data_IF_552436816905
#
_entry.id   IF_552436816905
#
_cell.length_a   1.000
_cell.length_b   1.000
_cell.length_c   1.000
_cell.angle_alpha   90.00
_cell.angle_beta   90.00
_cell.angle_gamma   90.00
#
_symmetry.space_group_name_H-M   'P 1'
#
loop_
_entity.id
_entity.type
_entity.pdbx_description
1 polymer ?
#
# COMPACT_ATOMS: atom_id res chain seq x y z
N UNK A 1 -4.05 36.24 -15.43
CA UNK A 1 -3.30 34.76 -15.26
C UNK A 1 -4.69 34.28 -15.22
N UNK A 2 -5.38 33.07 -15.45
CA UNK A 2 -6.46 32.06 -15.67
C UNK A 2 -6.38 31.27 -14.74
N UNK A 3 -7.55 30.94 -13.77
CA UNK A 3 -7.62 30.51 -12.54
C UNK A 3 -8.52 29.50 -12.83
N UNK A 4 -8.64 28.34 -12.65
CA UNK A 4 -9.32 27.30 -12.94
C UNK A 4 -9.57 26.47 -11.45
N UNK A 5 -10.18 25.71 -11.13
CA UNK A 5 -10.92 25.16 -10.41
C UNK A 5 -12.03 23.13 -10.56
N UNK A 6 -11.54 22.62 -9.79
CA UNK A 6 -11.86 21.20 -9.78
C UNK A 6 -12.41 20.99 -8.47
N UNK A 7 -13.56 20.75 -8.09
CA UNK A 7 -14.29 19.96 -7.26
C UNK A 7 -14.60 18.64 -7.26
N UNK A 8 -14.16 17.78 -6.12
CA UNK A 8 -14.78 16.25 -5.90
C UNK A 8 -14.69 15.49 -4.90
N UNK A 9 -15.06 14.30 -4.63
CA UNK A 9 -14.68 13.98 -3.61
C UNK A 9 -13.39 12.95 -4.18
N UNK A 10 -13.20 12.15 -5.17
CA UNK A 10 -11.81 11.52 -5.22
C UNK A 10 -12.12 10.42 -4.61
N UNK A 11 -13.10 9.58 -4.72
CA UNK A 11 -12.82 8.64 -3.63
C UNK A 11 -13.35 6.90 -3.86
N UNK A 12 -12.02 6.60 -4.14
CA UNK A 12 -10.93 6.70 -4.60
C UNK A 12 -10.22 7.72 -6.09
N UNK A 13 -9.56 8.41 -5.54
CA UNK A 13 -8.65 9.00 -7.26
C UNK A 13 -8.19 8.03 -8.48
N UNK A 14 -8.54 7.86 -9.31
CA UNK A 14 -8.36 7.19 -10.14
C UNK A 14 -8.07 7.74 -11.55
N UNK A 15 -7.70 6.92 -12.77
CA UNK A 15 -7.10 7.73 -14.41
C UNK A 15 -8.28 8.45 -14.92
N UNK A 16 -9.81 8.35 -14.74
CA UNK A 16 -10.55 9.36 -15.11
C UNK A 16 -10.43 10.71 -14.18
N UNK A 17 -10.39 10.68 -13.15
CA UNK A 17 -9.75 12.00 -12.04
C UNK A 17 -8.78 12.68 -12.77
N UNK A 18 -7.61 11.55 -13.72
CA UNK A 18 -6.03 12.18 -13.65
C UNK A 18 -6.41 13.01 -14.61
N UNK A 19 -7.40 12.43 -15.78
CA UNK A 19 -7.68 12.60 -16.89
C UNK A 19 -8.55 13.62 -16.93
N UNK A 20 -9.31 14.22 -15.71
CA UNK A 20 -9.95 15.89 -15.72
C UNK A 20 -9.32 16.82 -15.07
N UNK A 21 -8.17 16.25 -14.03
CA UNK A 21 -7.02 17.17 -13.83
C UNK A 21 -6.21 17.97 -14.85
N UNK A 22 -5.70 17.11 -15.57
CA UNK A 22 -4.30 17.02 -16.54
C UNK A 22 -5.09 17.54 -17.57
N UNK A 23 -6.34 17.40 -17.99
CA UNK A 23 -7.03 18.71 -19.02
C UNK A 23 -7.28 19.92 -18.48
N UNK A 24 -7.67 20.23 -17.04
CA UNK A 24 -7.79 21.50 -16.78
C UNK A 24 -6.30 22.23 -16.26
N UNK A 25 -5.12 21.54 -15.86
CA UNK A 25 -3.95 22.11 -16.01
C UNK A 25 -3.61 22.52 -17.22
N UNK A 26 -3.88 22.01 -18.51
CA UNK A 26 -3.67 22.11 -19.58
C UNK A 26 -4.01 23.66 -20.41
N UNK A 27 -5.07 24.10 -19.41
CA UNK A 27 -6.14 24.88 -19.61
C UNK A 27 -5.81 26.42 -18.80
N UNK A 28 -5.19 26.26 -17.81
CA UNK A 28 -5.11 27.29 -16.98
C UNK A 28 -3.78 27.38 -16.27
N UNK A 29 -3.32 28.74 -16.02
CA UNK A 29 -2.20 28.82 -15.11
C UNK A 29 -2.18 28.38 -13.84
N UNK A 30 -3.04 28.56 -13.16
CA UNK A 30 -3.31 28.29 -11.34
C UNK A 30 -4.69 27.36 -11.83
N UNK A 31 -4.39 25.96 -10.73
CA UNK A 31 -5.49 25.73 -10.47
C UNK A 31 -5.87 24.83 -9.18
N UNK A 32 -6.48 25.48 -8.37
CA UNK A 32 -7.07 24.95 -7.24
C UNK A 32 -8.11 23.40 -7.59
N UNK A 33 -7.58 22.41 -6.67
CA UNK A 33 -8.29 21.36 -6.87
C UNK A 33 -9.02 21.16 -4.82
N UNK A 34 -10.16 21.19 -5.12
CA UNK A 34 -10.60 20.97 -3.57
C UNK A 34 -11.41 19.53 -3.22
N UNK A 35 -10.79 18.88 -2.23
CA UNK A 35 -11.04 17.30 -2.10
C UNK A 35 -12.27 17.19 -1.12
N UNK A 36 -13.32 17.14 -1.10
CA UNK A 36 -14.63 16.58 -0.72
C UNK A 36 -14.53 15.56 0.22
N UNK A 37 -14.09 16.17 1.94
CA UNK A 37 -14.31 14.86 3.02
C UNK A 37 -15.24 14.56 3.84
N UNK A 38 -15.42 13.58 4.49
CA UNK A 38 -16.41 13.64 5.36
C UNK A 38 -15.65 12.79 6.34
N UNK A 39 -15.98 12.90 7.97
CA UNK A 39 -15.67 11.98 8.86
C UNK A 39 -15.82 10.44 8.68
N UNK A 40 -16.69 9.83 8.06
CA UNK A 40 -17.06 8.61 7.42
C UNK A 40 -16.24 7.83 6.54
N UNK A 41 -15.60 8.55 5.83
CA UNK A 41 -14.76 8.19 4.73
C UNK A 41 -13.61 7.61 5.28
N UNK A 42 -13.82 5.94 5.06
CA UNK A 42 -12.78 4.93 5.46
C UNK A 42 -11.61 5.35 5.11
N UNK A 43 -11.29 6.28 3.33
CA UNK A 43 -10.20 6.53 3.21
C UNK A 43 -10.32 8.28 2.88
N UNK A 44 -9.34 8.68 4.00
CA UNK A 44 -9.35 10.35 4.52
C UNK A 44 -9.32 11.30 3.56
N UNK A 45 -9.90 12.10 3.66
CA UNK A 45 -9.42 13.36 2.97
C UNK A 45 -8.40 13.76 2.41
N UNK A 46 -7.43 13.56 3.48
CA UNK A 46 -5.85 13.94 3.84
C UNK A 46 -4.93 13.07 2.80
N UNK A 47 -5.28 11.52 3.04
CA UNK A 47 -4.55 10.86 2.18
C UNK A 47 -4.82 10.86 0.96
N UNK A 48 -6.38 10.71 0.46
CA UNK A 48 -6.70 11.19 -0.65
C UNK A 48 -5.88 12.83 -1.20
N UNK A 49 -5.56 13.76 -0.74
CA UNK A 49 -5.03 14.92 -0.86
C UNK A 49 -3.67 14.76 -1.60
N UNK A 50 -3.24 13.91 -0.16
CA UNK A 50 -1.39 13.59 -0.74
C UNK A 50 -1.12 12.39 -1.99
N UNK A 51 -2.04 11.43 -2.04
CA UNK A 51 -2.23 10.99 -3.68
C UNK A 51 -2.24 11.55 -4.79
N UNK A 52 -3.36 12.73 -4.26
CA UNK A 52 -3.78 13.75 -6.12
C UNK A 52 -2.36 14.94 -5.89
N UNK A 53 -1.62 14.89 -4.72
CA UNK A 53 -0.45 16.33 -4.92
C UNK A 53 0.39 15.40 -5.64
N UNK A 54 0.97 14.10 -5.16
CA UNK A 54 1.54 13.58 -5.96
C UNK A 54 1.59 13.10 -7.49
N UNK A 55 0.19 12.69 -8.08
CA UNK A 55 0.23 12.58 -9.09
C UNK A 55 -0.44 13.95 -10.11
N UNK A 56 -0.22 14.92 -9.54
CA UNK A 56 -0.33 16.49 -10.47
C UNK A 56 0.29 17.31 -9.09
N UNK A 57 1.73 17.32 -9.17
CA UNK A 57 2.35 18.39 -8.28
C UNK A 57 2.40 20.22 -8.68
N UNK A 58 1.77 20.10 -10.47
CA UNK A 58 1.51 21.81 -10.70
C UNK A 58 0.24 22.00 -10.13
N UNK A 59 -0.84 21.13 -9.39
CA UNK A 59 -1.62 21.62 -9.07
C UNK A 59 -1.97 22.05 -7.18
N UNK A 60 -2.81 22.68 -6.82
CA UNK A 60 -2.93 23.05 -5.31
C UNK A 60 -3.70 22.46 -4.90
N UNK A 61 -3.80 21.50 -3.86
CA UNK A 61 -4.39 20.82 -3.64
C UNK A 61 -5.11 21.14 -2.47
N UNK A 62 -6.73 21.42 -1.56
CA UNK A 62 -7.09 21.37 -0.55
C UNK A 62 -8.02 20.60 -0.50
N UNK A 63 -8.07 20.25 1.41
CA UNK A 63 -8.80 18.88 1.78
C UNK A 63 -10.22 20.29 2.32
N UNK A 64 -11.29 20.05 2.09
CA UNK A 64 -12.57 20.58 2.66
C UNK A 64 -13.43 19.69 3.25
N UNK A 65 -14.39 20.06 4.13
CA UNK A 65 -15.48 19.29 4.56
C UNK A 65 -16.33 19.50 3.89
N UNK A 66 -17.12 18.48 3.31
CA UNK A 66 -18.28 18.02 2.62
C UNK A 66 -19.07 18.37 3.43
N UNK A 67 -20.17 19.93 3.35
CA UNK A 67 -21.03 19.99 4.03
C UNK A 67 -23.02 19.15 3.92
N UNK A 68 -22.90 18.24 2.58
CA UNK A 68 -23.92 17.58 2.61
C UNK A 68 -24.86 18.09 1.64
N UNK A 69 -24.55 19.32 1.55
CA UNK A 69 -25.58 19.89 0.05
C UNK A 69 -25.37 20.13 -1.15
N UNK A 70 -25.81 18.68 -1.66
CA UNK A 70 -25.52 18.23 -2.54
C UNK A 70 -25.90 18.57 -3.97
N UNK A 71 -27.08 18.97 -3.91
CA UNK A 71 -27.55 19.57 -4.62
C UNK A 71 -28.26 21.52 -4.63
N UNK A 72 -27.54 21.94 -3.94
CA UNK A 72 -27.25 23.68 -3.64
C UNK A 72 -25.89 24.10 -4.58
N UNK A 73 -26.14 24.36 -5.94
CA UNK A 73 -24.96 24.53 -6.68
C UNK A 73 -24.66 26.34 -6.07
N UNK A 74 -26.17 27.13 -5.68
CA UNK A 74 -25.36 28.37 -5.11
C UNK A 74 -24.86 28.22 -3.91
N UNK A 75 -25.12 27.31 -2.43
CA UNK A 75 -24.58 27.19 -1.34
C UNK A 75 -23.31 26.95 -1.77
N UNK A 76 -22.63 25.82 -2.53
CA UNK A 76 -21.33 25.50 -2.80
C UNK A 76 -20.28 26.82 -4.10
N UNK A 77 -21.44 27.34 -4.60
CA UNK A 77 -20.54 28.37 -5.14
C UNK A 77 -20.05 28.99 -3.95
N UNK A 78 -20.69 30.21 -3.04
CA UNK A 78 -20.69 30.73 -1.97
C UNK A 78 -19.48 30.43 -1.31
N UNK A 79 -19.22 28.88 -0.78
CA UNK A 79 -18.68 28.32 -0.28
C UNK A 79 -17.01 28.23 -0.75
N UNK A 80 -17.04 27.73 -1.98
CA UNK A 80 -15.75 27.68 -2.51
C UNK A 80 -15.71 29.46 -2.89
N UNK A 81 -15.89 30.19 -3.44
CA UNK A 81 -15.37 31.43 -3.71
C UNK A 81 -15.05 32.21 -2.01
N UNK A 82 -15.54 31.67 -0.98
CA UNK A 82 -15.21 31.88 0.02
C UNK A 82 -13.93 31.42 0.65
N UNK A 83 -13.45 29.85 0.84
CA UNK A 83 -12.28 29.36 0.80
C UNK A 83 -11.46 29.77 0.13
N UNK A 84 -11.31 29.97 -1.16
CA UNK A 84 -10.48 30.51 -2.56
C UNK A 84 -10.14 31.86 -1.86
N UNK A 85 -11.26 32.84 -1.25
CA UNK A 85 -10.88 33.79 -1.48
C UNK A 85 -10.94 35.27 -2.57
N UNK A 86 -11.56 34.12 -3.53
CA UNK A 86 -11.50 34.64 -5.39
C UNK A 86 -12.42 33.67 -5.99
N UNK A 87 -13.07 33.92 -6.89
CA UNK A 87 -14.16 33.48 -8.19
C UNK A 87 -13.38 32.74 -8.85
N UNK A 88 -13.10 31.25 -9.39
CA UNK A 88 -12.46 31.37 -10.49
C UNK A 88 -12.73 31.71 -11.80
N UNK A 89 -11.72 31.76 -12.86
CA UNK A 89 -12.26 32.34 -14.01
C UNK A 89 -12.97 30.86 -15.36
N UNK A 90 -12.27 29.66 -14.70
CA UNK A 90 -13.05 28.51 -14.91
C UNK A 90 -13.26 27.52 -14.03
N UNK A 91 -14.41 26.51 -14.19
CA UNK A 91 -14.33 24.99 -13.43
C UNK A 91 -14.45 24.15 -14.30
N UNK A 92 -13.96 22.92 -14.17
CA UNK A 92 -13.79 21.90 -14.99
C UNK A 92 -14.59 20.85 -14.02
N UNK A 93 -15.32 20.27 -14.62
CA UNK A 93 -16.16 18.69 -14.29
C UNK A 93 -16.31 17.86 -15.41
N UNK A 94 -16.62 16.50 -14.68
CA UNK A 94 -17.55 15.68 -15.54
C UNK A 94 -18.56 14.93 -15.02
N UNK A 95 -19.72 16.09 -14.42
CA UNK A 95 -20.69 15.45 -13.74
C UNK A 95 -21.33 16.57 -14.15
N UNK A 96 -23.11 16.53 -14.39
CA UNK A 96 -23.74 17.57 -14.87
C UNK A 96 -23.90 18.45 -13.87
N UNK A 97 -23.85 18.59 -12.79
CA UNK A 97 -23.80 19.92 -11.64
C UNK A 97 -22.62 20.92 -12.37
N UNK A 98 -21.96 21.07 -13.24
CA UNK A 98 -20.39 21.82 -13.47
C UNK A 98 -21.35 22.97 -14.21
N UNK A 99 -22.76 22.88 -14.67
CA UNK A 99 -23.44 24.30 -15.21
C UNK A 99 -23.59 25.31 -14.20
N UNK A 100 -24.93 24.13 -13.95
CA UNK A 100 -25.07 25.52 -12.64
C UNK A 100 -24.49 26.29 -11.65
N UNK A 101 -23.32 25.16 -11.61
CA UNK A 101 -22.64 25.47 -10.30
C UNK A 101 -21.34 26.49 -10.95
N UNK A 102 -20.91 26.92 -12.28
CA UNK A 102 -19.93 27.67 -12.75
C UNK A 102 -20.94 28.60 -13.14
N UNK A 103 -22.74 28.93 -13.16
CA UNK A 103 -23.11 30.11 -13.51
C UNK A 103 -23.33 30.57 -12.03
N UNK A 104 -23.57 30.28 -10.44
CA UNK A 104 -23.89 30.59 -9.31
C UNK A 104 -22.04 31.39 -9.05
N UNK A 105 -20.94 30.94 -9.50
CA UNK A 105 -19.57 31.49 -9.89
C UNK A 105 -19.51 32.69 -10.23
N UNK A 106 -20.65 32.68 -11.48
CA UNK A 106 -19.96 34.01 -12.54
C UNK A 106 -18.85 33.15 -13.34
N UNK A 107 -18.45 32.26 -13.33
CA UNK A 107 -17.27 31.66 -14.09
C UNK A 107 -17.80 30.96 -15.47
N UNK A 108 -16.95 30.33 -16.61
CA UNK A 108 -16.96 29.67 -17.25
C UNK A 108 -16.89 28.29 -16.82
N UNK A 109 -17.57 27.75 -17.26
CA UNK A 109 -17.88 26.00 -17.10
C UNK A 109 -17.59 24.93 -18.50
N UNK A 110 -16.39 23.91 -18.15
CA UNK A 110 -15.09 23.17 -19.44
C UNK A 110 -16.18 21.83 -18.53
N UNK A 111 -16.91 21.33 -19.73
CA UNK A 111 -17.57 19.99 -19.69
C UNK A 111 -16.29 18.49 -20.19
N UNK A 112 -15.20 18.24 -19.03
CA UNK A 112 -14.52 16.68 -19.40
C UNK A 112 -15.34 15.75 -19.20
N UNK A 113 -15.28 14.96 -20.51
CA UNK A 113 -15.22 13.41 -20.88
C UNK A 113 -16.67 12.95 -20.13
N UNK A 114 -17.78 13.52 -20.00
CA UNK A 114 -18.65 13.43 -19.12
C UNK A 114 -19.53 11.84 -19.75
N UNK A 115 -19.29 11.55 -21.10
CA UNK A 115 -19.80 10.23 -21.63
C UNK A 115 -18.59 9.03 -20.99
N UNK A 116 -17.37 9.07 -20.61
CA UNK A 116 -16.59 8.37 -19.98
C UNK A 116 -16.02 8.11 -21.40
N UNK A 117 -16.12 8.48 -22.37
CA UNK A 117 -15.14 7.96 -23.68
C UNK A 117 -13.69 8.39 -23.76
N UNK A 118 -13.14 8.78 -22.94
CA UNK A 118 -11.99 8.38 -22.99
C UNK A 118 -11.27 7.63 -21.65
N UNK A 119 -11.58 7.72 -20.81
CA UNK A 119 -12.08 6.72 -19.68
C UNK A 119 -12.62 5.94 -19.03
N UNK A 120 -13.03 5.09 -19.22
CA UNK A 120 -14.20 4.19 -18.81
C UNK A 120 -14.10 3.56 -17.52
N UNK A 121 -14.50 4.45 -17.01
CA UNK A 121 -14.17 4.04 -15.09
C UNK A 121 -14.47 4.83 -14.18
N UNK A 122 -15.15 4.38 -12.92
CA UNK A 122 -16.09 5.28 -12.11
C UNK A 122 -15.28 4.88 -10.47
N UNK A 123 -15.43 6.08 -9.47
CA UNK A 123 -14.84 5.73 -8.29
C UNK A 123 -15.82 4.09 -7.48
N UNK A 124 -17.20 4.55 -8.08
CA UNK A 124 -17.87 2.91 -7.60
C UNK A 124 -17.69 1.91 -7.95
N UNK A 125 -17.19 1.98 -9.23
CA UNK A 125 -16.50 0.59 -9.53
C UNK A 125 -15.46 0.01 -9.25
N UNK A 126 -14.69 1.18 -8.62
CA UNK A 126 -12.90 0.91 -7.97
C UNK A 126 -13.69 0.75 -6.76
N UNK A 127 -13.96 1.36 -6.00
CA UNK A 127 -14.60 1.02 -4.52
C UNK A 127 -14.95 -0.30 -4.65
N UNK A 128 -16.09 -1.22 -5.18
CA UNK A 128 -16.46 -2.59 -5.87
C UNK A 128 -15.35 -3.15 -5.78
N UNK A 129 -14.53 -3.33 -6.54
CA UNK A 129 -13.63 -3.95 -7.11
C UNK A 129 -12.03 -3.04 -7.26
N UNK A 130 -11.38 -3.04 -6.60
CA UNK A 130 -9.90 -2.27 -6.93
C UNK A 130 -9.07 -2.89 -7.51
N UNK A 131 -9.10 -4.74 -7.28
CA UNK A 131 -8.13 -5.40 -7.85
C UNK A 131 -8.80 -5.75 -9.04
N UNK A 132 -9.87 -5.78 -9.72
CA UNK A 132 -10.50 -6.07 -11.23
C UNK A 132 -10.03 -4.41 -11.63
N UNK A 133 -9.80 -3.44 -11.17
CA UNK A 133 -9.87 -2.05 -11.89
C UNK A 133 -8.13 -1.68 -11.82
N UNK A 134 -7.46 -2.21 -11.84
CA UNK A 134 -6.24 -1.94 -10.87
C UNK A 134 -5.47 -1.27 -12.18
N UNK A 135 -5.69 -1.63 -13.27
CA UNK A 135 -5.27 -0.33 -14.25
C UNK A 135 -5.69 1.02 -13.93
N UNK A 136 -6.51 1.55 -13.57
CA UNK A 136 -7.06 2.61 -13.38
C UNK A 136 -6.37 3.21 -12.21
N UNK A 137 -5.93 2.68 -11.49
CA UNK A 137 -5.05 3.33 -10.62
C UNK A 137 -3.45 3.86 -10.75
N UNK A 138 -3.34 4.55 -10.14
CA UNK A 138 -1.97 5.30 -9.97
C UNK A 138 -1.17 4.73 -8.80
N UNK A 139 0.04 4.42 -8.83
CA UNK A 139 0.79 3.54 -8.05
C UNK A 139 0.95 4.01 -6.28
N UNK A 140 0.66 5.37 -6.49
CA UNK A 140 0.40 5.37 -4.83
C UNK A 140 -0.86 5.31 -4.36
N UNK A 141 -1.87 5.08 -5.45
CA UNK A 141 -3.34 4.69 -5.03
C UNK A 141 -2.97 2.80 -4.87
N UNK A 142 -2.48 2.43 -5.47
CA UNK A 142 -2.16 0.96 -5.94
C UNK A 142 -2.13 0.45 -4.16
N UNK A 143 -0.73 1.14 -3.68
CA UNK A 143 -0.04 0.46 -2.36
C UNK A 143 -0.83 0.67 -1.54
N UNK A 144 -2.48 1.20 -1.51
CA UNK A 144 -3.25 1.24 -0.35
C UNK A 144 -4.27 -0.28 -0.41
N UNK A 145 -4.25 -0.40 -1.66
CA UNK A 145 -5.12 -1.57 -2.05
C UNK A 145 -4.50 -2.91 -2.42
N UNK A 146 -3.53 -2.84 -2.12
CA UNK A 146 -2.39 -4.06 -2.97
C UNK A 146 -2.69 -5.11 -1.48
N UNK A 147 -2.56 -6.66 -2.18
CA UNK A 147 -2.83 -7.55 -1.18
C UNK A 147 -1.67 -8.00 -0.50
N UNK A 148 -1.09 -7.89 0.51
CA UNK A 148 0.12 -7.89 1.47
C UNK A 148 -0.09 -9.39 1.85
N UNK A 149 1.08 -10.41 1.71
CA UNK A 149 1.12 -11.73 1.68
C UNK A 149 2.97 -11.78 2.42
N UNK A 150 2.89 -12.17 3.28
CA UNK A 150 4.27 -12.44 4.29
C UNK A 150 4.17 -14.13 4.22
N UNK A 151 5.48 -14.26 3.77
CA UNK A 151 6.18 -15.69 4.21
C UNK A 151 6.83 -15.82 5.28
N UNK A 152 6.47 -16.25 6.26
CA UNK A 152 7.09 -16.88 7.89
C UNK A 152 7.53 -17.89 7.74
N UNK A 153 8.66 -18.27 8.84
CA UNK A 153 8.87 -19.59 9.17
C UNK A 153 10.31 -19.74 9.49
N UNK A 154 10.78 -20.96 9.74
CA UNK A 154 12.33 -20.70 10.35
C UNK A 154 13.29 -20.63 9.49
N UNK A 155 14.63 -21.02 9.65
CA UNK A 155 15.46 -21.01 8.72
C UNK A 155 15.52 -22.35 7.94
N UNK A 156 16.25 -22.37 6.42
CA UNK A 156 16.32 -23.53 5.19
C UNK A 156 14.89 -24.21 5.28
N UNK A 157 13.42 -23.28 5.17
CA UNK A 157 12.22 -23.86 4.94
C UNK A 157 11.53 -23.30 3.25
N UNK A 158 12.85 -22.66 2.77
CA UNK A 158 12.41 -22.37 1.82
C UNK A 158 11.82 -21.19 1.19
N UNK A 159 11.55 -20.48 2.44
CA UNK A 159 11.02 -18.47 2.34
C UNK A 159 11.00 -18.22 0.64
N UNK A 160 12.22 -17.40 0.11
CA UNK A 160 13.12 -17.07 -0.72
C UNK A 160 12.42 -17.72 -1.79
N UNK A 161 12.82 -19.04 -2.00
CA UNK A 161 12.45 -19.37 -3.27
C UNK A 161 10.70 -19.61 -3.90
N UNK A 162 9.97 -19.34 -2.62
CA UNK A 162 8.78 -19.31 -2.45
C UNK A 162 8.47 -18.04 -2.67
N UNK A 163 8.59 -16.48 -2.48
CA UNK A 163 8.46 -15.70 -2.22
C UNK A 163 8.98 -15.32 -3.86
N UNK A 164 9.92 -15.65 -4.24
CA UNK A 164 10.16 -15.35 -5.82
C UNK A 164 8.87 -16.24 -7.02
N UNK A 165 8.92 -17.82 -7.03
CA UNK A 165 7.96 -17.90 -7.65
C UNK A 165 6.42 -17.80 -7.64
N UNK A 166 5.76 -17.26 -6.68
CA UNK A 166 4.78 -16.71 -6.05
C UNK A 166 4.92 -15.33 -6.88
N UNK A 167 5.84 -14.31 -6.42
CA UNK A 167 5.83 -12.93 -7.82
C UNK A 167 5.73 -13.37 -9.41
N UNK A 168 6.82 -14.44 -9.65
CA UNK A 168 6.56 -14.35 -10.83
C UNK A 168 5.17 -15.15 -10.97
N UNK A 169 4.92 -16.09 -10.95
CA UNK A 169 3.31 -16.72 -11.35
C UNK A 169 2.12 -15.48 -11.13
N UNK A 170 2.34 -14.70 -10.08
CA UNK A 170 1.27 -13.08 -10.25
C UNK A 170 1.62 -12.07 -11.04
N UNK A 171 2.84 -11.88 -12.01
CA UNK A 171 3.85 -11.22 -12.51
C UNK A 171 3.75 -10.28 -11.61
N UNK A 172 4.07 -10.28 -10.57
CA UNK A 172 4.30 -8.96 -9.18
C UNK A 172 5.73 -8.97 -8.90
N UNK A 173 5.89 -8.18 -7.73
CA UNK A 173 7.39 -7.81 -7.22
C UNK A 173 7.32 -8.56 -6.01
N UNK A 174 8.62 -9.10 -5.37
CA UNK A 174 8.46 -9.26 -3.89
C UNK A 174 9.69 -8.89 -3.24
N UNK A 175 9.28 -8.46 -2.01
CA UNK A 175 10.24 -8.09 -0.71
C UNK A 175 11.48 -8.51 -0.33
N UNK A 176 12.89 -8.88 -0.94
CA UNK A 176 13.59 -9.25 0.01
C UNK A 176 13.59 -9.20 1.37
N UNK A 177 13.97 -10.18 2.23
CA UNK A 177 14.74 -10.46 3.73
C UNK A 177 15.84 -9.18 3.90
N UNK A 178 15.76 -8.06 4.59
CA UNK A 178 16.50 -6.83 4.60
C UNK A 178 17.57 -7.67 5.59
N UNK A 179 16.77 -8.52 6.84
CA UNK A 179 17.44 -8.89 8.12
C UNK A 179 18.84 -9.83 7.13
N UNK A 180 18.79 -10.56 6.36
CA UNK A 180 19.46 -11.68 5.54
C UNK A 180 20.56 -10.60 4.93
N UNK A 181 20.38 -8.86 4.01
CA UNK A 181 20.91 -7.99 3.77
C UNK A 181 21.78 -7.52 4.38
N UNK A 182 21.59 -7.24 5.89
CA UNK A 182 21.89 -6.96 7.03
C UNK A 182 23.20 -7.94 7.08
N UNK A 183 22.99 -9.19 7.39
CA UNK A 183 23.87 -10.08 7.83
C UNK A 183 24.82 -9.93 6.83
N UNK A 184 24.78 -9.97 6.03
CA UNK A 184 25.71 -10.31 4.44
C UNK A 184 26.65 -8.77 4.65
N UNK A 185 25.88 -7.56 4.70
CA UNK A 185 27.06 -6.32 5.28
C UNK A 185 28.11 -6.13 5.88
N UNK A 186 27.67 -7.22 7.08
CA UNK A 186 28.59 -7.41 8.43
C UNK A 186 29.51 -7.93 8.16
N UNK A 187 29.39 -9.49 6.89
CA UNK A 187 30.41 -10.77 7.00
C UNK A 187 31.29 -9.35 5.75
N UNK A 188 30.65 -8.84 4.70
CA UNK A 188 31.95 -8.22 4.17
C UNK A 188 32.62 -7.21 5.11
N UNK A 189 32.09 -6.72 5.96
CA UNK A 189 32.39 -5.61 6.97
C UNK A 189 33.84 -6.26 8.13
N UNK A 190 33.74 -7.76 7.52
CA UNK A 190 35.05 -9.06 8.62
C UNK A 190 33.95 -9.13 9.48
N UNK A 191 33.15 -9.27 9.62
CA UNK A 191 32.68 -9.21 10.89
C UNK A 191 32.01 -10.89 11.18
N UNK A 192 32.62 -11.68 11.94
CA UNK A 192 32.70 -13.07 12.08
C UNK A 192 31.00 -13.01 13.43
N UNK A 193 29.77 -13.84 12.21
CA UNK A 193 28.26 -13.90 12.60
C UNK A 193 28.43 -14.87 13.80
N UNK A 194 29.39 -15.75 13.78
CA UNK A 194 29.21 -16.85 14.80
C UNK A 194 29.57 -16.50 16.40
N UNK A 195 30.25 -15.16 16.32
CA UNK A 195 30.69 -14.74 17.72
C UNK A 195 29.80 -13.32 17.62
N UNK A 196 29.75 -12.88 16.72
CA UNK A 196 28.47 -11.51 17.16
C UNK A 196 27.76 -11.56 18.12
N UNK A 197 27.39 -10.59 18.92
CA UNK A 197 26.84 -10.13 19.43
C UNK A 197 25.54 -8.84 19.31
N UNK A 198 24.72 -9.52 18.71
CA UNK A 198 23.55 -8.53 18.13
C UNK A 198 23.00 -7.36 19.54
N UNK A 199 22.62 -6.51 19.56
CA UNK A 199 21.75 -5.31 20.00
C UNK A 199 20.76 -5.00 19.28
N UNK A 200 19.56 -4.84 20.20
CA UNK A 200 18.09 -4.46 20.37
C UNK A 200 17.94 -3.77 19.21
N UNK A 201 18.71 -2.64 18.68
CA UNK A 201 18.69 -0.98 17.80
C UNK A 201 18.90 -1.37 16.66
N UNK A 202 19.81 -3.04 16.74
CA UNK A 202 19.48 -2.91 15.18
C UNK A 202 18.49 -4.15 14.41
N UNK A 203 18.15 -4.58 15.47
CA UNK A 203 16.47 -5.43 14.85
C UNK A 203 15.21 -4.31 14.56
N UNK A 204 15.47 -3.28 15.32
CA UNK A 204 14.70 -1.75 15.09
C UNK A 204 15.05 -1.43 13.36
N UNK A 205 16.37 -1.38 13.33
CA UNK A 205 16.57 -1.09 12.03
C UNK A 205 16.66 -1.84 10.93
N UNK A 206 16.79 -3.08 11.34
CA UNK A 206 16.26 -4.02 10.25
C UNK A 206 14.72 -3.98 9.56
N UNK A 207 13.63 -3.97 10.98
CA UNK A 207 12.55 -3.50 11.15
C UNK A 207 11.82 -2.19 9.92
N UNK A 208 12.73 -1.90 10.12
CA UNK A 208 12.75 0.09 9.47
C UNK A 208 12.96 -0.13 8.63
N UNK A 209 13.84 -0.91 7.99
CA UNK A 209 13.68 -1.07 6.71
C UNK A 209 13.07 -2.26 5.85
N UNK A 210 13.04 -3.18 6.20
CA UNK A 210 11.91 -4.19 6.02
C UNK A 210 10.44 -3.16 5.20
N UNK A 211 10.30 -2.51 6.84
CA UNK A 211 8.77 -1.90 6.21
C UNK A 211 9.13 -0.84 5.21
N UNK A 212 9.95 -0.27 5.36
CA UNK A 212 10.23 0.96 4.12
C UNK A 212 10.38 0.37 2.37
N UNK A 213 10.91 -1.15 2.51
CA UNK A 213 11.29 -1.58 1.19
C UNK A 213 9.39 -2.14 0.92
N UNK A 214 8.83 -2.61 2.18
CA UNK A 214 7.51 -3.31 1.64
C UNK A 214 6.80 -1.62 0.81
N UNK A 215 6.89 -0.70 1.74
CA UNK A 215 6.09 0.09 1.25
C UNK A 215 6.28 0.76 -0.02
N UNK A 216 7.53 0.70 -0.58
CA UNK A 216 7.97 1.19 -1.46
C UNK A 216 7.71 -0.07 -2.68
N UNK A 217 7.70 -1.21 -2.69
CA UNK A 217 7.83 -1.92 -3.81
C UNK A 217 6.21 -2.28 -3.87
N UNK A 218 5.34 -1.85 -2.75
CA UNK A 218 3.85 -1.66 -2.91
C UNK A 218 3.43 -0.91 -3.74
N UNK A 219 3.84 -0.24 -4.50
CA UNK A 219 3.51 0.56 -5.42
C UNK A 219 3.98 0.61 -6.98
N UNK A 220 4.56 -1.12 -7.06
CA UNK A 220 5.01 -1.41 -8.43
C UNK A 220 4.30 -2.91 -8.44
N UNK A 221 3.59 -3.58 -7.29
CA UNK A 221 2.83 -4.35 -7.06
C UNK A 221 1.64 -4.41 -7.92
N UNK A 222 1.50 -5.81 -8.99
CA UNK A 222 0.69 -6.26 -9.69
C UNK A 222 -0.40 -6.99 -8.49
N UNK A 223 -1.49 -6.50 -7.90
CA UNK A 223 -2.47 -6.87 -6.96
C UNK A 223 -2.31 -7.14 -5.29
N UNK A 224 -0.83 -8.28 -5.60
CA UNK A 224 -0.49 -8.43 -4.32
C UNK A 224 1.32 -8.31 -4.28
N UNK A 225 1.25 -8.22 -2.79
CA UNK A 225 2.89 -8.14 -2.79
C UNK A 225 3.12 -9.23 -2.20
N UNK A 226 4.25 -10.01 -2.35
CA UNK A 226 5.32 -11.25 -1.44
C UNK A 226 6.00 -10.58 -1.08
N UNK A 227 5.94 -10.72 0.42
CA UNK A 227 7.48 -10.55 1.51
C UNK A 227 7.59 -11.62 1.69
N UNK A 228 9.57 -12.25 1.92
CA UNK A 228 10.44 -12.78 2.25
C UNK A 228 10.06 -12.49 3.85
N UNK A 229 9.72 -12.75 4.49
CA UNK A 229 9.35 -12.36 5.88
C UNK A 229 8.82 -10.49 6.38
N UNK A 230 8.71 -10.47 7.33
CA UNK A 230 8.20 -9.06 7.70
C UNK A 230 8.70 -8.61 8.64
N UNK A 231 8.15 -7.59 9.63
CA UNK A 231 8.24 -6.54 10.50
C UNK A 231 8.20 -7.68 11.83
N UNK A 232 6.68 -8.45 11.84
CA UNK A 232 7.03 -9.32 12.57
C UNK A 232 8.04 -11.01 12.95
N UNK A 233 8.05 -11.12 11.48
CA UNK A 233 9.52 -11.94 11.93
C UNK A 233 10.74 -11.58 12.52
N UNK A 234 10.74 -10.26 12.42
CA UNK A 234 11.94 -9.33 12.86
C UNK A 234 11.83 -9.62 14.34
N UNK A 235 10.49 -9.16 14.93
CA UNK A 235 10.29 -9.43 16.45
C UNK A 235 10.40 -10.67 17.35
N UNK A 236 10.19 -11.61 16.53
CA UNK A 236 10.16 -12.92 17.17
C UNK A 236 12.29 -13.70 16.91
N UNK A 237 12.61 -13.11 15.98
CA UNK A 237 14.20 -13.12 15.43
C UNK A 237 15.09 -12.07 17.01
N UNK A 238 14.27 -11.29 17.45
CA UNK A 238 14.66 -10.41 18.61
C UNK A 238 14.70 -11.25 19.66
N UNK A 239 13.50 -11.50 20.12
CA UNK A 239 13.47 -12.43 20.97
C UNK A 239 14.38 -13.91 21.36
N UNK A 240 14.60 -14.29 20.02
CA UNK A 240 15.55 -15.29 20.01
C UNK A 240 16.73 -14.82 20.46
N UNK A 241 17.10 -14.01 19.52
CA UNK A 241 18.84 -13.87 19.53
C UNK A 241 18.97 -12.37 21.23
N UNK A 242 18.09 -11.72 21.51
CA UNK A 242 18.06 -11.13 22.86
C UNK A 242 17.13 -11.44 24.35
N UNK A 243 16.83 -12.93 23.88
CA UNK A 243 15.63 -13.30 25.34
C UNK A 243 14.71 -12.29 25.73
N UNK A 244 14.41 -11.28 25.13
CA UNK A 244 13.30 -10.44 25.33
C UNK A 244 12.72 -10.09 23.94
N UNK A 245 11.20 -9.32 24.23
CA UNK A 245 10.89 -8.87 23.76
C UNK A 245 10.83 -7.74 23.66
N UNK A 246 11.01 -6.80 22.25
CA UNK A 246 11.03 -5.03 21.59
C UNK A 246 9.81 -4.72 21.71
N UNK A 247 9.38 -3.48 21.90
CA UNK A 247 7.90 -2.74 22.21
C UNK A 247 8.03 -1.61 21.29
N UNK A 248 9.06 -1.44 20.45
CA UNK A 248 9.89 -0.59 19.75
C UNK A 248 9.24 -1.14 17.98
N UNK A 249 9.82 -3.13 18.12
CA UNK A 249 9.85 -3.82 16.77
C UNK A 249 8.37 -3.79 16.48
N UNK A 250 7.32 -4.04 17.98
CA UNK A 250 6.31 -4.57 18.14
C UNK A 250 5.21 -3.74 17.47
N UNK A 251 5.02 -2.49 18.12
CA UNK A 251 4.44 -1.19 17.83
C UNK A 251 4.80 -1.06 16.02
N UNK A 252 5.84 -1.04 15.65
CA UNK A 252 6.19 -1.20 14.42
C UNK A 252 4.93 -2.42 13.49
N UNK A 253 5.53 -3.52 13.93
CA UNK A 253 4.39 -4.86 13.56
C UNK A 253 3.71 -4.36 13.51
N UNK A 254 3.02 -3.69 14.26
CA UNK A 254 0.99 -3.63 14.38
C UNK A 254 0.68 -2.51 13.75
N UNK A 255 2.04 -1.49 13.18
CA UNK A 255 1.47 -0.39 12.15
C UNK A 255 1.14 -1.11 10.49
N UNK A 256 1.71 -2.02 10.18
CA UNK A 256 1.60 -2.70 9.26
C UNK A 256 0.48 -4.50 9.06
N UNK A 257 -0.75 -4.07 8.14
CA UNK A 257 -1.18 -5.64 8.84
C UNK A 257 -0.62 -6.19 7.11
N UNK A 258 -0.53 -7.53 7.22
CA UNK A 258 -0.61 -8.74 6.24
C UNK A 258 -1.96 -9.43 5.92
N UNK A 259 -2.33 -9.16 4.72
CA UNK A 259 -3.85 -9.98 4.26
C UNK A 259 -3.88 -11.58 4.41
N UNK A 260 -2.47 -11.93 4.47
CA UNK A 260 -2.47 -13.43 4.44
C UNK A 260 -0.80 -13.50 4.90
N UNK A 261 -0.68 -14.37 6.36
CA UNK A 261 1.02 -14.78 6.47
C UNK A 261 0.66 -16.84 5.94
N UNK A 262 1.73 -17.11 5.48
CA UNK A 262 1.90 -17.82 4.51
C UNK A 262 3.06 -18.63 5.88
N UNK A 263 3.24 -19.48 6.45
CA UNK A 263 3.88 -20.43 7.62
C UNK A 263 4.43 -21.41 6.78
N UNK A 264 5.66 -21.55 6.68
CA UNK A 264 6.41 -22.66 5.80
C UNK A 264 6.58 -23.36 7.19
N UNK A 265 6.65 -24.38 6.95
CA UNK A 265 6.63 -25.95 7.77
C UNK A 265 8.03 -26.20 7.48
N UNK A 266 8.97 -26.70 8.37
CA UNK A 266 10.42 -27.55 9.10
C UNK A 266 10.33 -28.77 8.03
N UNK A 267 9.54 -29.57 7.49
CA UNK A 267 9.51 -30.49 6.93
C UNK A 267 10.63 -31.40 5.54
N UNK A 268 11.64 -29.92 5.46
CA UNK A 268 12.15 -29.61 4.34
C UNK A 268 13.70 -29.95 5.19
N UNK A 269 15.00 -30.80 4.46
CA UNK A 269 16.20 -30.67 5.26
C UNK A 269 16.39 -29.41 5.63
N UNK A 270 17.08 -29.11 6.65
CA UNK A 270 18.28 -28.10 7.33
C UNK A 270 19.14 -27.82 5.64
N UNK A 271 19.92 -26.94 4.97
CA UNK A 271 20.83 -26.32 4.10
C UNK A 271 21.75 -25.04 4.57
N UNK A 272 23.05 -25.22 5.23
CA UNK A 272 23.59 -24.40 5.57
C UNK A 272 24.16 -23.78 4.49
N UNK A 273 24.03 -22.43 4.20
CA UNK A 273 24.43 -21.27 3.29
C UNK A 273 25.54 -20.29 4.29
N UNK A 274 26.19 -20.60 4.97
CA UNK A 274 27.13 -19.52 5.92
C UNK A 274 26.57 -18.40 7.16
N UNK A 275 25.47 -18.13 6.60
CA UNK A 275 24.69 -17.28 7.44
C UNK A 275 23.56 -18.11 8.49
N UNK A 276 23.28 -18.99 8.38
CA UNK A 276 22.24 -19.90 9.37
C UNK A 276 23.18 -20.48 10.51
N UNK A 277 22.09 -20.49 11.69
CA UNK A 277 22.81 -20.91 12.81
C UNK A 277 21.53 -21.79 13.73
N UNK A 278 20.74 -21.46 13.17
CA UNK A 278 19.14 -22.02 13.64
C UNK A 278 18.62 -23.33 13.43
N UNK A 279 19.85 -24.55 13.24
CA UNK A 279 19.20 -25.71 12.90
C UNK A 279 18.76 -26.41 13.93
N UNK A 280 19.32 -26.57 14.67
CA UNK A 280 18.43 -27.04 15.95
C UNK A 280 17.29 -26.30 16.90
N UNK A 281 16.87 -25.34 16.24
CA UNK A 281 16.12 -24.47 17.00
C UNK A 281 14.58 -24.07 15.73
N UNK A 282 14.89 -24.70 14.81
CA UNK A 282 13.56 -24.98 13.64
C UNK A 282 12.32 -25.22 14.07
N UNK A 283 12.01 -26.32 14.85
CA UNK A 283 10.71 -26.80 15.59
C UNK A 283 10.32 -25.59 16.28
N UNK A 284 10.91 -25.42 17.66
CA UNK A 284 10.81 -24.00 18.30
C UNK A 284 10.51 -22.52 17.56
N UNK A 285 10.82 -22.75 16.34
CA UNK A 285 10.61 -21.29 15.78
C UNK A 285 9.46 -21.11 15.04
N UNK A 286 9.27 -22.70 14.48
CA UNK A 286 8.00 -22.80 13.67
C UNK A 286 6.80 -22.77 14.76
N UNK A 287 6.70 -23.67 15.94
CA UNK A 287 6.02 -23.19 16.75
C UNK A 287 5.52 -22.04 17.42
N UNK A 288 6.76 -21.18 17.99
CA UNK A 288 6.43 -20.04 17.88
C UNK A 288 5.87 -18.84 16.68
N UNK A 289 6.36 -18.62 16.18
CA UNK A 289 5.48 -18.52 14.90
C UNK A 289 4.01 -18.47 15.09
N UNK A 290 3.32 -19.70 14.93
CA UNK A 290 2.22 -20.36 14.86
C UNK A 290 1.39 -19.84 16.05
N UNK A 291 2.49 -19.64 17.69
CA UNK A 291 1.71 -18.98 18.48
C UNK A 291 1.22 -17.56 18.51
N UNK A 292 2.19 -16.80 17.77
CA UNK A 292 2.20 -15.65 18.00
C UNK A 292 0.69 -15.03 16.87
N UNK A 293 1.09 -16.11 15.58
CA UNK A 293 0.04 -15.81 14.52
C UNK A 293 -1.67 -15.49 15.00
N UNK A 294 -1.36 -16.87 15.88
CA UNK A 294 -3.30 -17.46 16.69
C UNK A 294 -3.33 -16.52 17.60
N UNK A 295 -2.37 -16.04 18.40
CA UNK A 295 -2.52 -14.91 19.70
C UNK A 295 -2.78 -13.62 19.28
N UNK A 296 -2.26 -13.13 17.78
CA UNK A 296 -2.80 -11.98 17.17
C UNK A 296 -3.97 -12.21 16.34
N UNK A 297 -4.79 -13.01 15.95
CA UNK A 297 -5.36 -13.89 15.49
C UNK A 297 -5.50 -13.20 13.72
N UNK A 298 -4.21 -13.13 13.21
CA UNK A 298 -3.78 -12.77 11.79
C UNK A 298 -4.27 -13.96 10.73
N UNK A 299 -4.44 -13.79 9.71
CA UNK A 299 -5.02 -14.76 8.79
C UNK A 299 -3.71 -15.19 8.73
N UNK A 300 -3.60 -16.88 8.57
CA UNK A 300 -2.34 -17.80 8.42
C UNK A 300 -2.72 -19.02 7.71
N UNK A 301 -2.47 -19.39 6.72
CA UNK A 301 -2.10 -21.35 6.47
C UNK A 301 -0.65 -21.58 7.02
N UNK A 302 -0.32 -22.70 6.83
CA UNK A 302 0.77 -23.65 7.08
C UNK A 302 0.59 -24.17 5.90
N UNK A 303 2.51 -23.92 5.21
CA UNK A 303 2.53 -24.17 3.77
C UNK A 303 3.70 -25.25 4.21
N UNK A 304 3.26 -26.75 3.67
CA UNK A 304 4.05 -28.36 3.89
C UNK A 304 4.56 -28.81 2.39
N UNK A 305 5.18 -29.43 2.33
CA UNK A 305 5.86 -30.24 1.17
C UNK A 305 6.85 -30.02 0.63
N UNK A 306 7.24 -30.92 -0.34
CA UNK A 306 8.68 -30.55 -1.59
C UNK A 306 8.02 -29.99 -2.68
N UNK A 307 9.03 -29.18 -3.45
CA UNK A 307 9.13 -28.68 -4.76
C UNK A 307 7.36 -28.04 -4.94
N UNK A 308 7.05 -28.21 -6.02
CA UNK A 308 5.82 -27.99 -6.45
C UNK A 308 4.37 -27.72 -5.44
N UNK A 309 4.87 -29.05 -4.71
CA UNK A 309 3.30 -29.08 -3.79
C UNK A 309 2.72 -28.30 -2.84
N UNK A 310 4.43 -27.27 -2.51
CA UNK A 310 4.07 -26.69 -1.47
C UNK A 310 3.64 -24.87 -2.23
N UNK A 311 4.36 -24.76 -3.57
CA UNK A 311 3.94 -23.62 -4.49
C UNK A 311 3.02 -23.76 -4.84
N UNK A 312 1.92 -25.08 -5.37
CA UNK A 312 0.27 -24.78 -5.38
C UNK A 312 -0.56 -24.47 -4.18
N UNK A 313 0.06 -24.80 -2.92
CA UNK A 313 -0.69 -24.86 -2.03
C UNK A 313 -1.11 -23.21 -1.70
N UNK A 314 0.77 -22.75 -1.65
CA UNK A 314 1.02 -21.45 -1.33
C UNK A 314 -0.47 -20.42 -2.94
N UNK A 315 -0.02 -21.12 -3.66
CA UNK A 315 -1.11 -20.53 -5.31
C UNK A 315 -2.76 -20.25 -4.84
N UNK A 316 -3.08 -21.57 -4.08
CA UNK A 316 -4.54 -21.89 -3.77
C UNK A 316 -4.66 -20.79 -3.24
N UNK A 317 -4.29 -19.91 -1.65
CA UNK A 317 -4.57 -19.83 -0.74
C UNK A 317 -4.59 -18.16 -1.17
N UNK A 318 -3.14 -17.72 -1.89
CA UNK A 318 -3.47 -16.39 -2.91
C UNK A 318 -4.43 -16.47 -3.52
N UNK A 319 -4.78 -17.14 -4.05
CA UNK A 319 -5.95 -17.03 -5.33
C UNK A 319 -7.52 -16.91 -4.73
N UNK A 320 -7.65 -17.09 -3.47
CA UNK A 320 -8.63 -17.29 -2.53
C UNK A 320 -8.55 -15.43 -1.60
N UNK A 321 -7.34 -15.12 -1.71
CA UNK A 321 -7.75 -13.78 -1.45
C UNK A 321 -8.04 -12.82 -2.82
N UNK A 322 -7.20 -13.07 -3.49
CA UNK A 322 -7.77 -12.14 -4.86
C UNK A 322 -9.11 -12.04 -5.55
N UNK A 323 -9.89 -13.22 -5.45
CA UNK A 323 -10.91 -13.75 -5.83
C UNK A 323 -12.00 -12.74 -4.85
#
# INVERSE_FOLDING_TARGET
>A
MIRGLVVGKFYPPHRGHKFLIDTALGQVDHLDVLICAKPEHLISGELRRQWLQEIHPAAHMRTIDDPGEDDNAQFWADYTIRLLGYAPDVVFTSESYGDAYARSMGCRHVMVDRARANVRISATAIWSDPLGHWEFLEPCVRAHFVKRVSIVGAESTRKTTLARYLAEHYKSVWVPEYGREYCLKLQAAGVDLWTYRWRGEEFLEIANRQQEMEDRLAREANRVLICDTDVLATGIWHERYMSAYSPEVETLANSHRHDLYLLTDCDLPFVQDGLRDGESIREWMTQRFEQVLMERRLPWVKVSGEGMQRVESAIREVDKLLS
#
